data_IF_132390644411
#
_entry.id   IF_132390644411
#
_cell.length_a   1.000
_cell.length_b   1.000
_cell.length_c   1.000
_cell.angle_alpha   90.00
_cell.angle_beta   90.00
_cell.angle_gamma   90.00
#
_symmetry.space_group_name_H-M   'P 1'
#
loop_
_entity.id
_entity.type
_entity.pdbx_description
1 polymer ?
#
# COMPACT_ATOMS: atom_id res chain seq x y z
N UNK A 1 7.74 -14.59 31.34
CA UNK A 1 6.48 -14.59 30.58
C UNK A 1 6.52 -14.64 29.14
N UNK A 2 5.47 -15.83 29.51
CA UNK A 2 5.29 -15.84 27.82
C UNK A 2 4.73 -14.85 27.48
N UNK A 3 5.51 -14.11 26.17
CA UNK A 3 4.84 -12.64 25.42
C UNK A 3 3.51 -13.28 24.95
N UNK A 4 2.29 -12.57 24.67
CA UNK A 4 1.23 -13.32 24.24
C UNK A 4 1.88 -12.93 22.60
N UNK A 5 1.57 -13.81 21.48
CA UNK A 5 1.28 -13.56 20.45
C UNK A 5 1.27 -12.36 19.52
N UNK A 6 1.52 -11.79 19.28
CA UNK A 6 0.97 -10.65 18.06
C UNK A 6 -0.11 -11.16 17.35
N UNK A 7 -1.35 -10.31 17.00
CA UNK A 7 -2.41 -10.44 16.38
C UNK A 7 -2.22 -10.23 15.01
N UNK A 8 -1.84 -10.89 14.05
CA UNK A 8 -1.25 -10.14 12.61
C UNK A 8 -2.69 -10.45 11.74
N UNK A 9 -2.85 -8.92 11.18
CA UNK A 9 -3.42 -8.12 10.46
C UNK A 9 -3.08 -8.13 8.95
N UNK A 10 -3.56 -8.73 7.88
CA UNK A 10 -3.16 -8.00 6.00
C UNK A 10 -4.50 -7.78 5.84
N UNK A 11 -4.00 -6.08 5.25
CA UNK A 11 -4.48 -4.98 4.88
C UNK A 11 -4.93 -5.82 2.91
N UNK A 12 -5.66 -6.24 2.64
CA UNK A 12 -5.56 -7.06 1.18
C UNK A 12 -6.93 -6.64 0.32
N UNK A 13 -6.90 -6.01 -1.10
CA UNK A 13 -8.01 -6.31 -1.97
C UNK A 13 -6.76 -5.85 -3.24
N UNK A 14 -7.65 -6.86 -4.50
CA UNK A 14 -6.22 -7.38 -5.84
C UNK A 14 -6.58 -5.97 -6.34
N UNK A 15 -7.38 -4.93 -6.25
CA UNK A 15 -7.72 -3.57 -7.16
C UNK A 15 -6.68 -2.44 -6.64
N UNK A 16 -6.49 -1.89 -7.12
CA UNK A 16 -5.05 -0.53 -7.08
C UNK A 16 -6.10 0.51 -6.85
N UNK A 17 -5.54 1.57 -5.76
CA UNK A 17 -6.13 2.78 -5.53
C UNK A 17 -7.33 2.87 -4.43
N UNK A 18 -7.45 1.95 -3.61
CA UNK A 18 -8.32 1.51 -2.84
C UNK A 18 -8.35 2.07 -1.54
N UNK A 19 -7.35 2.76 -1.35
CA UNK A 19 -6.49 3.05 0.00
C UNK A 19 -6.18 1.89 0.85
N UNK A 20 -5.28 1.18 0.53
CA UNK A 20 -4.92 -0.16 1.55
C UNK A 20 -3.90 0.69 2.16
N UNK A 21 -3.08 0.72 1.67
CA UNK A 21 -1.83 1.68 2.46
C UNK A 21 -2.63 2.74 3.70
N UNK A 22 -2.94 3.41 2.59
CA UNK A 22 -3.34 4.09 3.69
C UNK A 22 -4.43 3.87 4.97
N UNK A 23 -5.73 2.44 5.06
CA UNK A 23 -5.46 2.16 6.18
C UNK A 23 -4.78 1.11 7.06
N UNK A 24 -3.80 0.04 6.35
CA UNK A 24 -2.90 0.08 6.93
C UNK A 24 -1.62 1.05 7.48
N UNK A 25 -1.58 2.24 7.54
CA UNK A 25 -0.51 3.33 8.28
C UNK A 25 -1.53 3.89 8.90
N UNK A 26 -2.85 3.92 8.94
CA UNK A 26 -3.63 4.62 9.89
C UNK A 26 -4.04 3.91 11.16
N UNK A 27 -4.75 2.78 10.51
CA UNK A 27 -4.42 2.07 11.81
C UNK A 27 -3.92 1.50 12.32
N UNK A 28 -2.40 1.23 11.78
CA UNK A 28 -1.37 1.45 12.69
C UNK A 28 -0.78 2.58 13.36
N UNK A 29 -1.01 4.01 13.14
CA UNK A 29 -0.92 4.74 13.94
C UNK A 29 -1.99 5.15 15.64
N UNK A 30 -3.03 4.54 14.44
CA UNK A 30 -4.54 4.58 15.75
C UNK A 30 -4.04 3.66 16.95
N UNK A 31 -3.43 2.40 16.85
CA UNK A 31 -3.59 1.53 17.70
C UNK A 31 -2.31 2.02 18.43
N UNK A 32 -1.32 2.34 17.76
CA UNK A 32 -0.48 3.01 18.43
C UNK A 32 -0.25 4.39 19.74
N UNK A 33 -1.99 5.03 19.38
CA UNK A 33 -2.32 6.14 19.96
C UNK A 33 -3.07 5.47 20.92
N UNK A 34 -3.79 4.05 21.05
CA UNK A 34 -4.33 3.96 21.86
C UNK A 34 -3.76 2.91 23.03
N UNK A 35 -2.37 3.25 22.82
CA UNK A 35 -1.23 2.95 23.44
C UNK A 35 -0.54 1.17 23.35
N UNK A 36 -0.80 0.98 22.10
CA UNK A 36 -0.57 -0.56 21.83
C UNK A 36 0.32 -0.58 20.82
N UNK A 37 1.29 -1.67 21.03
CA UNK A 37 2.81 -1.77 20.39
C UNK A 37 2.45 -2.69 18.99
N UNK A 38 2.55 -2.09 18.23
CA UNK A 38 2.32 -1.96 16.63
C UNK A 38 3.65 -2.52 15.89
N UNK A 39 3.71 -3.40 15.16
CA UNK A 39 4.56 -3.43 13.58
C UNK A 39 4.03 -3.67 12.37
N UNK A 40 4.24 -2.44 11.59
CA UNK A 40 4.03 -2.61 10.24
C UNK A 40 4.55 -3.35 9.24
N UNK A 41 4.51 -4.37 8.08
CA UNK A 41 5.09 -5.22 7.29
C UNK A 41 4.97 -4.59 6.00
N UNK A 42 5.40 -3.62 5.59
CA UNK A 42 5.29 -3.00 4.08
C UNK A 42 6.00 -3.91 3.05
N UNK A 43 4.88 -4.78 2.21
CA UNK A 43 4.99 -5.59 1.13
C UNK A 43 4.71 -4.80 0.11
N UNK A 44 4.73 -3.88 -0.21
CA UNK A 44 4.86 -2.57 -1.56
C UNK A 44 5.95 -2.47 -2.02
N UNK A 45 6.63 -3.00 -3.17
CA UNK A 45 7.51 -2.29 -3.58
C UNK A 45 7.72 -0.88 -3.98
N UNK A 46 6.61 -0.22 -4.05
CA UNK A 46 6.61 1.58 -4.01
C UNK A 46 7.04 1.89 -2.70
N UNK A 47 7.29 0.88 -1.52
CA UNK A 47 7.42 1.64 -0.21
C UNK A 47 6.16 2.83 0.33
N UNK A 48 5.35 3.21 0.10
CA UNK A 48 4.25 4.33 0.47
C UNK A 48 4.17 3.98 1.96
N UNK A 49 3.81 2.89 2.36
CA UNK A 49 4.14 2.85 3.84
C UNK A 49 5.16 2.92 4.72
N UNK A 50 6.29 2.70 4.40
CA UNK A 50 7.74 2.89 4.75
C UNK A 50 7.75 4.39 4.85
N UNK A 51 7.42 5.10 3.94
CA UNK A 51 7.64 6.80 3.45
C UNK A 51 6.92 7.12 4.00
N UNK A 52 5.43 7.07 4.21
CA UNK A 52 4.44 7.44 5.80
C UNK A 52 4.40 7.52 6.61
N UNK A 53 5.09 6.16 7.28
CA UNK A 53 5.79 5.96 8.58
C UNK A 53 7.54 7.26 8.89
N UNK A 54 7.51 7.50 8.06
CA UNK A 54 9.31 8.40 7.79
C UNK A 54 10.39 7.72 7.71
N UNK A 55 10.08 6.79 7.26
CA UNK A 55 11.88 5.89 7.00
C UNK A 55 11.93 6.32 5.58
N UNK A 56 12.81 6.48 5.26
CA UNK A 56 13.76 6.37 3.84
C UNK A 56 13.51 5.34 3.23
N UNK A 57 12.84 4.68 1.93
CA UNK A 57 13.43 3.39 0.88
C UNK A 57 14.56 2.98 0.88
N UNK A 58 15.64 4.24 0.86
CA UNK A 58 16.96 3.57 0.12
C UNK A 58 17.59 2.95 1.89
N UNK A 59 17.22 2.64 3.11
CA UNK A 59 17.61 1.91 4.12
C UNK A 59 18.22 0.52 3.46
N UNK A 60 19.04 0.31 4.24
CA UNK A 60 20.81 -0.61 3.96
C UNK A 60 19.36 -2.29 3.98
N UNK A 61 18.56 -2.77 4.58
CA UNK A 61 17.78 -3.64 4.73
C UNK A 61 16.67 -3.26 4.70
N UNK A 62 15.70 -4.22 4.38
CA UNK A 62 14.08 -3.92 4.65
C UNK A 62 13.55 -6.05 4.66
N UNK A 63 12.30 -5.52 4.36
CA UNK A 63 12.01 -7.00 4.02
C UNK A 63 12.37 -8.01 2.78
N UNK A 64 12.93 -7.67 1.95
CA UNK A 64 13.33 -8.38 0.87
C UNK A 64 14.28 -9.02 1.55
N UNK A 65 15.65 -8.31 2.08
CA UNK A 65 16.28 -9.31 2.97
C UNK A 65 16.14 -10.56 3.81
N UNK A 66 15.14 -10.14 4.27
CA UNK A 66 14.47 -11.41 5.06
C UNK A 66 14.26 -12.45 4.47
N UNK A 67 13.15 -12.37 3.16
CA UNK A 67 13.11 -12.78 2.29
C UNK A 67 13.91 -14.15 1.82
N UNK A 68 14.80 -13.18 1.45
CA UNK A 68 16.27 -14.15 0.68
C UNK A 68 16.86 -14.52 1.65
N UNK A 69 16.76 -14.27 3.35
CA UNK A 69 17.73 -15.10 4.47
C UNK A 69 19.36 -14.02 4.67
N UNK A 70 19.27 -12.89 4.19
CA UNK A 70 20.12 -12.39 4.33
C UNK A 70 20.34 -11.37 5.26
N UNK A 71 19.15 -11.06 5.95
CA UNK A 71 18.57 -10.24 7.39
C UNK A 71 18.28 -11.13 7.92
N UNK A 72 18.17 -10.76 9.89
CA UNK A 72 17.69 -11.68 10.96
C UNK A 72 16.36 -10.27 11.13
N UNK A 73 15.45 -10.50 11.54
CA UNK A 73 14.39 -9.86 11.96
C UNK A 73 14.53 -9.02 12.58
N UNK A 74 15.23 -8.84 13.55
CA UNK A 74 15.96 -8.07 14.53
C UNK A 74 16.78 -6.72 14.14
N UNK A 75 17.48 -7.38 12.68
CA UNK A 75 18.54 -6.13 12.20
C UNK A 75 17.27 -4.95 11.36
N UNK A 76 16.20 -5.83 11.04
CA UNK A 76 15.07 -4.74 9.66
C UNK A 76 14.28 -3.84 10.36
N UNK A 77 13.84 -4.61 11.85
CA UNK A 77 12.78 -3.71 12.43
C UNK A 77 13.48 -2.57 12.99
N UNK A 78 12.33 -1.45 12.33
CA UNK A 78 13.00 0.23 12.37
C UNK A 78 12.08 1.17 13.43
N UNK A 79 12.14 1.88 14.49
CA UNK A 79 11.38 3.08 14.78
C UNK A 79 11.42 3.85 13.85
N UNK A 80 9.75 3.73 14.13
CA UNK A 80 9.11 4.87 13.52
C UNK A 80 9.21 6.45 14.44
N UNK A 81 9.03 7.92 13.91
CA UNK A 81 8.80 9.16 14.85
C UNK A 81 7.41 8.63 15.79
N UNK A 82 6.65 7.56 15.49
CA UNK A 82 5.65 8.03 16.65
C UNK A 82 5.81 6.61 17.66
N UNK A 83 5.78 7.30 18.91
CA UNK A 83 5.80 6.31 19.96
C UNK A 83 4.68 4.52 19.66
N UNK A 84 5.55 3.50 20.43
CA UNK A 84 4.81 2.68 20.02
C UNK A 84 4.68 1.95 18.78
N UNK A 85 4.93 2.27 17.75
CA UNK A 85 5.05 2.11 16.11
C UNK A 85 6.36 1.89 15.81
N UNK A 86 6.57 0.57 15.12
CA UNK A 86 7.65 0.31 14.45
C UNK A 86 7.65 -0.36 13.10
N UNK A 87 8.75 -0.44 12.12
CA UNK A 87 8.29 -0.98 10.66
C UNK A 87 9.21 -1.69 10.10
N UNK A 88 8.69 -3.24 9.39
CA UNK A 88 9.53 -3.71 8.47
C UNK A 88 9.46 -2.72 7.13
N UNK A 89 10.66 -2.18 6.50
CA UNK A 89 10.80 -0.79 5.57
C UNK A 89 10.39 -2.17 4.46
N UNK A 90 9.88 -1.49 3.19
CA UNK A 90 9.91 -1.57 1.78
C UNK A 90 11.23 -1.43 1.38
N UNK A 91 12.19 -2.11 0.37
CA UNK A 91 13.02 -1.58 -0.27
C UNK A 91 12.99 -1.62 -2.09
N UNK A 92 13.15 -0.78 -2.55
CA UNK A 92 13.67 -1.02 -4.24
C UNK A 92 13.80 -2.55 -4.46
N UNK A 93 14.51 -3.15 -3.69
CA UNK A 93 14.79 -4.55 -4.47
C UNK A 93 13.94 -5.41 -4.22
N UNK A 94 12.85 -4.86 -3.46
CA UNK A 94 11.56 -5.80 -3.50
C UNK A 94 10.99 -6.07 -4.46
N UNK A 95 11.09 -5.05 -5.39
CA UNK A 95 10.34 -5.27 -6.93
C UNK A 95 10.98 -6.68 -7.50
N UNK A 96 12.14 -6.94 -7.39
CA UNK A 96 12.85 -8.37 -8.06
C UNK A 96 12.47 -9.58 -6.94
N UNK A 97 12.07 -9.48 -5.86
CA UNK A 97 11.58 -10.60 -5.35
C UNK A 97 10.83 -11.84 -5.74
N UNK A 98 10.01 -11.44 -5.94
CA UNK A 98 8.92 -12.87 -7.06
C UNK A 98 10.09 -13.86 -7.57
N UNK A 99 10.75 -13.26 -8.72
CA UNK A 99 11.62 -13.93 -9.09
C UNK A 99 12.58 -14.99 -8.29
N UNK A 100 12.78 -14.34 -7.07
CA UNK A 100 13.66 -14.95 -5.69
C UNK A 100 12.67 -16.19 -5.27
N UNK A 101 11.69 -15.48 -4.76
CA UNK A 101 10.73 -16.62 -4.04
C UNK A 101 10.48 -18.10 -5.04
N UNK A 102 10.03 -17.54 -6.21
CA UNK A 102 9.91 -18.89 -6.93
C UNK A 102 10.91 -19.94 -7.49
N UNK A 103 11.99 -19.59 -6.95
CA UNK A 103 13.12 -20.87 -7.08
C UNK A 103 13.10 -21.67 -5.28
N UNK A 104 12.27 -21.03 -4.51
CA UNK A 104 12.45 -21.98 -3.20
C UNK A 104 11.08 -22.73 -2.66
N UNK A 105 11.45 -23.48 -2.73
CA UNK A 105 10.21 -24.38 -1.79
C UNK A 105 9.82 -24.08 -0.74
N UNK A 106 8.21 -23.79 -0.98
CA UNK A 106 6.99 -23.34 0.02
C UNK A 106 7.55 -21.88 -0.06
N UNK A 107 7.78 -21.14 -1.01
CA UNK A 107 7.93 -19.64 -1.52
C UNK A 107 6.59 -19.24 -0.74
N UNK A 108 5.23 -19.31 -0.31
CA UNK A 108 3.67 -18.83 -0.18
C UNK A 108 4.46 -18.91 1.18
N UNK A 109 4.95 -19.56 2.19
CA UNK A 109 4.78 -19.39 3.71
C UNK A 109 5.98 -19.02 4.28
N UNK A 110 7.02 -18.32 3.56
CA UNK A 110 8.20 -17.64 3.55
C UNK A 110 7.97 -16.88 5.25
N UNK A 111 7.20 -16.07 4.66
CA UNK A 111 6.97 -14.73 5.89
C UNK A 111 6.35 -15.77 7.35
N UNK A 112 5.68 -16.52 6.62
CA UNK A 112 4.70 -17.32 8.34
C UNK A 112 6.23 -17.96 8.83
N UNK A 113 7.39 -18.52 8.29
CA UNK A 113 8.18 -19.38 9.06
C UNK A 113 9.07 -17.81 9.49
N UNK A 114 9.26 -17.27 8.74
CA UNK A 114 10.00 -16.12 9.59
C UNK A 114 9.40 -15.64 10.71
N UNK A 115 8.28 -14.95 10.93
CA UNK A 115 7.38 -14.30 11.87
C UNK A 115 7.27 -15.48 12.46
N UNK A 116 7.21 -16.59 12.82
CA UNK A 116 7.08 -18.08 13.46
C UNK A 116 8.09 -18.42 14.44
N UNK A 117 9.38 -17.54 14.02
CA UNK A 117 10.61 -17.90 14.38
C UNK A 117 10.76 -17.15 15.34
N UNK A 118 10.75 -15.95 15.01
CA UNK A 118 11.20 -14.28 15.66
C UNK A 118 10.30 -14.45 16.46
N UNK A 119 10.83 -13.74 18.25
CA UNK A 119 9.77 -12.91 19.11
C UNK A 119 9.82 -11.80 18.63
N UNK A 120 9.03 -11.69 18.31
CA UNK A 120 8.54 -9.86 17.76
C UNK A 120 7.38 -9.57 19.17
N UNK A 121 8.03 -8.57 19.97
CA UNK A 121 6.94 -8.16 21.25
C UNK A 121 6.46 -7.22 20.45
N UNK A 122 5.20 -7.64 20.79
CA UNK A 122 4.44 -6.44 20.54
C UNK A 122 3.28 -6.75 20.15
N UNK A 123 1.74 -6.15 20.13
CA UNK A 123 0.34 -6.45 20.03
C UNK A 123 -0.13 -7.00 18.96
N UNK A 124 0.34 -5.75 18.09
CA UNK A 124 -0.52 -6.35 16.29
C UNK A 124 0.84 -6.08 15.42
N UNK A 125 0.50 -6.89 14.80
CA UNK A 125 1.03 -6.73 13.48
C UNK A 125 0.55 -6.40 12.17
N UNK A 126 0.61 -5.22 11.29
CA UNK A 126 -0.37 -4.80 10.28
C UNK A 126 0.28 -5.09 9.07
N UNK A 127 -0.16 -5.64 7.72
CA UNK A 127 0.55 -6.23 6.65
C UNK A 127 0.39 -5.26 5.57
N UNK A 128 0.88 -4.45 5.26
CA UNK A 128 0.14 -3.46 3.87
C UNK A 128 0.43 -4.77 2.43
N UNK A 129 0.00 -4.68 2.18
CA UNK A 129 0.00 -5.88 0.68
C UNK A 129 -0.26 -4.99 -0.93
N UNK A 130 0.59 -5.49 -1.46
CA UNK A 130 0.33 -4.42 -2.99
C UNK A 130 -0.96 -5.05 -3.71
N UNK A 131 -0.62 -4.54 -4.74
CA UNK A 131 -2.34 -4.41 -5.59
C UNK A 131 -2.67 -5.92 -6.02
N UNK A 132 -1.52 -6.47 -6.71
CA UNK A 132 -1.64 -7.82 -7.23
C UNK A 132 -1.96 -9.44 -6.65
N UNK A 133 -2.60 -9.79 -7.01
CA UNK A 133 -2.13 -11.26 -6.46
C UNK A 133 -1.31 -11.62 -7.38
N UNK A 134 0.12 -11.96 -6.22
CA UNK A 134 1.37 -12.43 -6.43
C UNK A 134 1.63 -13.24 -4.97
N UNK A 135 2.99 -13.60 -5.43
CA UNK A 135 3.30 -14.62 -3.96
C UNK A 135 3.80 -13.55 -2.58
N UNK A 136 3.80 -12.21 -3.12
CA UNK A 136 3.97 -11.13 -1.47
C UNK A 136 2.64 -11.52 -0.93
N UNK A 137 1.20 -11.00 -1.58
CA UNK A 137 0.15 -11.01 -0.98
C UNK A 137 -0.97 -12.65 -0.33
N UNK A 138 0.11 -13.34 -1.08
CA UNK A 138 -0.39 -14.91 -0.61
C UNK A 138 0.71 -14.95 0.53
N UNK A 139 2.18 -14.74 0.65
CA UNK A 139 2.56 -14.70 2.39
C UNK A 139 2.32 -13.80 3.46
N UNK A 140 1.36 -12.85 2.75
CA UNK A 140 0.32 -11.66 3.65
C UNK A 140 -0.44 -12.36 4.74
N UNK A 141 -1.89 -13.01 3.56
CA UNK A 141 -2.77 -14.18 4.08
C UNK A 141 -1.50 -15.63 4.73
N UNK A 142 -1.02 -16.05 4.37
CA UNK A 142 -0.58 -17.37 4.83
C UNK A 142 -0.36 -17.06 6.60
N UNK A 143 0.21 -15.67 6.54
CA UNK A 143 1.18 -15.76 7.89
C UNK A 143 -0.01 -14.93 8.91
N UNK A 144 -1.19 -14.20 8.31
CA UNK A 144 -2.12 -12.95 9.07
C UNK A 144 -2.92 -13.97 10.03
N UNK A 145 -3.57 -13.88 10.82
CA UNK A 145 -4.70 -14.29 11.83
C UNK A 145 -5.91 -13.72 11.34
N UNK A 146 -5.81 -12.16 10.39
CA UNK A 146 -7.50 -11.76 10.03
C UNK A 146 -6.93 -11.21 8.62
N UNK A 147 -7.87 -11.19 8.20
CA UNK A 147 -7.68 -10.12 6.65
C UNK A 147 -8.97 -8.81 6.81
N UNK A 148 -8.60 -7.96 6.55
CA UNK A 148 -8.92 -6.43 5.70
C UNK A 148 -9.33 -6.26 4.83
N UNK A 149 -10.32 -6.36 4.47
CA UNK A 149 -10.70 -5.39 2.95
C UNK A 149 -10.76 -4.56 2.64
N UNK A 150 -10.35 -3.07 2.43
CA UNK A 150 -10.76 -1.74 2.08
C UNK A 150 -11.59 -2.13 0.63
N UNK A 151 -12.66 -1.51 0.31
CA UNK A 151 -13.65 -0.98 -0.65
C UNK A 151 -14.35 -0.03 -1.03
N UNK A 152 -14.14 0.59 -2.42
CA UNK A 152 -14.19 2.28 -2.79
C UNK A 152 -16.02 1.41 -3.26
N UNK A 153 -16.87 2.31 -2.69
CA UNK A 153 -18.36 2.20 -3.01
C UNK A 153 -18.81 3.15 -4.73
N UNK A 154 -18.09 1.95 -5.89
CA UNK A 154 -17.88 2.57 -6.97
C UNK A 154 -18.97 0.90 -7.77
N UNK A 155 -19.79 1.35 -8.80
CA UNK A 155 -20.10 0.18 -9.73
C UNK A 155 -19.53 -0.97 -9.77
N UNK A 156 -18.40 -0.83 -9.98
CA UNK A 156 -17.12 -2.32 -9.98
C UNK A 156 -16.58 -2.98 -8.45
N UNK A 157 -17.21 -2.00 -7.20
CA UNK A 157 -17.24 -2.69 -5.86
C UNK A 157 -17.02 -4.19 -5.56
N UNK A 158 -18.20 -4.86 -6.23
CA UNK A 158 -18.76 -5.88 -6.56
C UNK A 158 -18.19 -6.73 -6.61
N UNK A 159 -17.13 -6.30 -7.94
CA UNK A 159 -16.41 -7.42 -8.84
C UNK A 159 -14.98 -7.45 -7.94
N UNK A 160 -14.31 -6.16 -7.49
CA UNK A 160 -13.13 -6.18 -6.66
C UNK A 160 -13.63 -7.33 -5.04
N UNK A 161 -14.85 -7.79 -4.79
CA UNK A 161 -14.93 -8.28 -3.98
C UNK A 161 -15.22 -9.67 -4.18
N UNK A 162 -15.42 -9.92 -5.27
CA UNK A 162 -15.74 -11.17 -6.24
C UNK A 162 -14.59 -11.67 -6.62
N UNK A 163 -13.60 -11.08 -6.99
CA UNK A 163 -12.00 -11.47 -7.09
C UNK A 163 -11.39 -11.78 -6.05
N UNK A 164 -11.40 -10.84 -4.53
CA UNK A 164 -10.79 -10.84 -3.67
C UNK A 164 -10.87 -12.18 -2.97
N UNK A 165 -12.41 -12.80 -2.31
CA UNK A 165 -12.78 -13.43 -1.48
C UNK A 165 -12.42 -14.48 -2.16
N UNK A 166 -12.56 -15.13 -3.40
CA UNK A 166 -11.92 -16.31 -3.67
C UNK A 166 -10.45 -16.61 -3.41
N UNK A 167 -9.38 -15.61 -3.60
CA UNK A 167 -8.26 -15.75 -3.10
C UNK A 167 -8.08 -15.67 -1.51
N UNK A 168 -8.48 -15.20 -0.67
CA UNK A 168 -8.49 -15.38 0.25
C UNK A 168 -9.21 -17.08 1.03
N UNK A 169 -10.38 -17.36 0.22
CA UNK A 169 -11.17 -18.66 0.43
C UNK A 169 -9.75 -19.25 0.37
N UNK A 170 -8.78 -19.44 -1.33
CA UNK A 170 -7.73 -20.05 -1.51
C UNK A 170 -6.79 -20.72 -0.64
N UNK A 171 -6.17 -19.59 0.14
CA UNK A 171 -5.31 -19.46 1.65
C UNK A 171 -6.38 -20.45 2.50
N UNK A 172 -7.29 -20.05 3.33
CA UNK A 172 -7.86 -20.79 4.21
C UNK A 172 -7.97 -22.25 3.89
N UNK A 173 -8.08 -22.66 2.62
CA UNK A 173 -8.39 -24.03 2.29
C UNK A 173 -6.58 -25.35 1.87
N UNK A 174 -5.90 -24.39 1.59
CA UNK A 174 -4.58 -24.86 1.37
C UNK A 174 -3.24 -24.24 2.41
N UNK A 175 -3.70 -22.97 3.21
CA UNK A 175 -2.08 -22.65 3.11
C UNK A 175 -2.27 -22.19 4.62
N UNK A 176 -3.48 -21.24 5.03
CA UNK A 176 -3.60 -20.85 6.53
C UNK A 176 -5.20 -21.27 7.21
N UNK A 177 -5.88 -22.20 7.43
CA UNK A 177 -6.83 -22.44 7.75
C UNK A 177 -7.57 -21.69 8.67
N UNK A 178 -6.89 -21.04 9.38
CA UNK A 178 -7.03 -19.94 10.55
C UNK A 178 -7.40 -18.56 10.48
N UNK A 179 -7.11 -18.25 8.97
CA UNK A 179 -7.27 -17.18 8.91
C UNK A 179 -8.71 -16.56 8.99
N UNK A 180 -8.69 -15.72 9.56
CA UNK A 180 -10.51 -15.31 9.44
C UNK A 180 -10.60 -13.85 8.72
N UNK A 181 -11.86 -13.70 8.02
CA UNK A 181 -12.40 -12.71 7.60
C UNK A 181 -12.88 -11.71 8.54
N UNK A 182 -12.17 -10.58 9.06
CA UNK A 182 -11.97 -9.69 10.03
C UNK A 182 -13.24 -8.61 9.55
N UNK A 183 -13.41 -8.25 8.56
CA UNK A 183 -14.33 -7.12 7.92
C UNK A 183 -13.61 -6.70 6.62
N UNK A 184 -14.30 -6.17 5.83
CA UNK A 184 -14.67 -4.90 4.79
C UNK A 184 -15.39 -3.98 5.31
N UNK A 185 -13.67 -2.55 4.89
CA UNK A 185 -14.26 -1.57 5.16
C UNK A 185 -14.39 -0.54 3.97
N UNK A 186 -15.64 0.24 3.65
CA UNK A 186 -15.70 1.31 3.40
C UNK A 186 -14.74 2.39 2.89
N UNK A 187 -13.91 2.67 1.91
CA UNK A 187 -13.05 3.32 1.93
C UNK A 187 -13.26 4.46 0.78
N UNK A 188 -12.95 5.62 0.70
CA UNK A 188 -12.96 6.81 -0.51
C UNK A 188 -14.64 6.89 -0.28
N UNK A 189 -15.45 7.00 0.57
CA UNK A 189 -16.80 6.66 0.56
C UNK A 189 -17.43 8.12 -0.10
N UNK A 190 -18.15 8.44 -1.34
CA UNK A 190 -18.77 9.53 -1.45
C UNK A 190 -20.51 9.03 -0.89
N UNK A 191 -20.58 10.26 -0.49
CA UNK A 191 -22.14 10.10 -0.25
C UNK A 191 -23.56 10.06 -0.73
N UNK A 192 -22.95 10.37 -2.54
CA UNK A 192 -24.24 10.56 -2.95
C UNK A 192 -24.62 9.05 -2.95
N UNK A 193 -25.99 9.18 -3.53
CA UNK A 193 -27.18 8.21 -3.91
C UNK A 193 -26.81 6.80 -4.42
N UNK A 194 -25.91 6.65 -5.43
CA UNK A 194 -25.43 5.93 -6.26
C UNK A 194 -24.56 5.16 -5.30
N UNK A 195 -23.45 5.79 -4.36
CA UNK A 195 -22.45 4.84 -3.75
C UNK A 195 -23.33 4.24 -2.68
N UNK A 196 -24.27 4.90 -1.80
CA UNK A 196 -25.11 4.71 -0.79
C UNK A 196 -25.77 3.36 -1.09
N UNK A 197 -26.43 3.41 -2.51
CA UNK A 197 -27.20 1.77 -3.00
C UNK A 197 -25.89 1.12 -2.81
N UNK A 198 -25.01 1.42 -3.34
CA UNK A 198 -23.94 0.20 -3.22
C UNK A 198 -23.17 -0.65 -2.26
N UNK A 199 -23.27 0.31 -1.59
CA UNK A 199 -22.48 -0.02 0.18
C UNK A 199 -23.46 -0.59 0.82
N UNK A 200 -25.17 -0.33 0.76
CA UNK A 200 -26.35 -0.99 1.38
C UNK A 200 -26.81 -2.47 0.63
N UNK A 201 -25.86 -2.65 -0.68
CA UNK A 201 -26.36 -3.67 -1.30
C UNK A 201 -25.11 -4.66 -0.47
N UNK A 202 -23.80 -4.37 -0.71
CA UNK A 202 -22.53 -5.38 -0.26
C UNK A 202 -23.55 -5.68 1.50
N UNK A 203 -23.64 -4.52 2.22
CA UNK A 203 -23.87 -4.97 3.82
C UNK A 203 -25.12 -5.77 3.53
N UNK A 204 -25.99 -5.59 2.80
CA UNK A 204 -27.35 -6.84 2.72
C UNK A 204 -26.73 -8.43 2.52
N UNK A 205 -25.34 -8.26 1.87
CA UNK A 205 -24.95 -9.40 1.76
C UNK A 205 -24.05 -10.09 2.54
N UNK A 206 -23.29 -9.21 3.08
CA UNK A 206 -22.25 -9.39 4.17
C UNK A 206 -22.40 -9.34 5.58
N UNK A 207 -23.59 -8.49 5.84
CA UNK A 207 -24.12 -8.14 7.34
C UNK A 207 -22.99 -7.43 8.28
N UNK A 208 -22.96 -7.90 9.01
CA UNK A 208 -22.07 -7.56 10.33
C UNK A 208 -20.42 -7.78 10.04
N UNK A 209 -20.21 -8.79 8.79
CA UNK A 209 -18.68 -8.55 8.29
C UNK A 209 -18.50 -6.89 8.03
N UNK A 210 -19.26 -6.33 7.02
CA UNK A 210 -19.16 -4.53 7.14
C UNK A 210 -18.50 -4.20 8.19
N UNK A 211 -17.99 -3.45 8.35
CA UNK A 211 -17.48 -2.45 9.18
C UNK A 211 -18.47 -1.02 9.11
N UNK A 212 -19.02 -0.83 10.32
CA UNK A 212 -20.19 0.48 10.30
C UNK A 212 -19.35 1.58 9.78
N UNK A 213 -17.85 2.26 10.81
CA UNK A 213 -17.00 3.08 10.26
C UNK A 213 -16.90 2.87 8.47
N UNK A 214 -17.01 4.24 7.63
CA UNK A 214 -16.79 4.31 6.69
C UNK A 214 -15.85 5.91 6.49
N UNK A 215 -14.85 5.19 5.46
CA UNK A 215 -13.61 6.54 5.43
C UNK A 215 -14.00 7.05 4.10
N UNK A 216 -14.68 8.71 4.24
CA UNK A 216 -14.95 9.52 3.67
C UNK A 216 -14.03 9.74 2.43
N UNK A 217 -13.88 10.14 1.41
CA UNK A 217 -13.07 11.04 0.17
C UNK A 217 -13.04 12.29 0.98
N UNK A 218 -11.60 12.62 1.04
CA UNK A 218 -11.28 13.53 1.89
C UNK A 218 -9.84 14.04 1.32
N UNK A 219 -10.22 15.24 1.27
CA UNK A 219 -8.42 15.94 0.46
C UNK A 219 -7.30 16.63 1.25
N UNK A 220 -7.74 15.95 3.33
CA UNK A 220 -6.37 15.75 3.56
C UNK A 220 -5.68 14.77 3.87
N UNK A 221 -6.86 13.93 3.12
CA UNK A 221 -5.80 12.64 2.74
C UNK A 221 -4.69 12.74 1.40
N UNK A 222 -4.56 13.61 0.57
CA UNK A 222 -4.01 13.78 -0.55
C UNK A 222 -3.05 14.66 0.42
N UNK A 223 -3.45 15.73 1.02
CA UNK A 223 -2.17 16.85 1.28
C UNK A 223 -1.18 15.77 2.59
N UNK A 224 -1.60 15.11 3.15
CA UNK A 224 -1.16 13.88 3.96
C UNK A 224 0.00 12.98 3.52
N UNK A 225 -0.71 12.45 2.11
CA UNK A 225 0.53 11.43 1.51
C UNK A 225 1.33 12.25 0.97
N UNK A 226 1.20 13.69 0.22
CA UNK A 226 2.27 14.57 -0.05
C UNK A 226 3.62 15.08 0.89
N UNK A 227 2.91 14.91 2.66
CA UNK A 227 3.72 15.54 3.47
C UNK A 227 4.55 14.30 4.15
N UNK A 228 4.26 12.76 3.36
CA UNK A 228 4.55 11.63 3.84
C UNK A 228 4.31 11.24 5.07
N UNK A 229 2.64 11.53 5.57
CA UNK A 229 2.37 11.09 6.91
C UNK A 229 1.04 10.35 7.04
N UNK A 230 1.02 9.39 7.65
CA UNK A 230 -0.82 9.10 7.99
C UNK A 230 -1.92 10.54 8.28
N UNK A 231 -3.07 10.15 7.15
CA UNK A 231 -4.02 11.00 7.28
C UNK A 231 -4.20 11.82 9.10
N UNK A 232 -4.20 10.45 9.91
CA UNK A 232 -4.69 10.55 11.11
C UNK A 232 -3.63 11.71 11.92
N UNK A 233 -2.58 11.87 11.88
CA UNK A 233 -1.36 12.63 12.43
C UNK A 233 -1.69 13.68 11.39
N UNK A 234 -1.60 13.96 10.28
CA UNK A 234 -1.47 15.49 9.19
C UNK A 234 -2.60 16.10 9.64
N UNK A 235 -3.90 15.96 9.86
CA UNK A 235 -5.25 16.93 9.99
C UNK A 235 -6.02 15.19 10.88
N UNK A 236 -5.29 15.58 12.18
CA UNK A 236 -6.62 14.68 13.66
C UNK A 236 -7.72 15.25 13.67
N UNK A 237 -8.20 16.08 12.87
CA UNK A 237 -9.57 16.93 13.05
C UNK A 237 -9.98 16.60 11.59
N UNK A 238 -9.48 16.03 10.45
CA UNK A 238 -10.39 16.11 9.19
C UNK A 238 -11.39 14.81 9.44
N UNK A 239 -12.14 14.76 8.45
CA UNK A 239 -13.20 13.39 8.27
C UNK A 239 -13.01 12.28 8.37
N UNK A 240 -11.66 12.18 7.43
CA UNK A 240 -11.30 10.65 7.16
C UNK A 240 -10.29 10.48 8.22
N UNK A 241 -9.60 11.37 8.94
CA UNK A 241 -8.81 11.04 9.86
C UNK A 241 -9.88 10.47 11.48
N UNK A 242 -10.93 11.23 11.60
CA UNK A 242 -11.76 10.95 12.63
C UNK A 242 -12.54 9.58 12.36
N UNK A 243 -12.52 8.95 11.35
CA UNK A 243 -13.24 8.24 10.68
C UNK A 243 -12.19 6.48 10.51
N UNK A 244 -11.24 6.90 10.73
CA UNK A 244 -9.85 5.87 10.97
C UNK A 244 -9.91 5.68 12.35
N UNK A 245 -10.11 6.88 13.16
CA UNK A 245 -10.16 6.73 14.52
C UNK A 245 -11.30 5.89 14.87
N UNK A 246 -12.11 6.01 14.14
CA UNK A 246 -13.60 5.11 14.52
C UNK A 246 -13.39 3.84 14.31
N UNK A 247 -13.03 3.47 13.26
CA UNK A 247 -12.59 2.19 12.78
C UNK A 247 -11.68 1.06 13.68
N UNK A 248 -10.85 2.82 14.06
CA UNK A 248 -9.77 1.33 14.79
C UNK A 248 -10.26 0.94 16.29
N UNK A 249 -11.43 2.21 16.64
CA UNK A 249 -12.22 1.48 18.18
C UNK A 249 -12.85 0.59 17.56
N UNK A 250 -13.87 0.45 16.67
CA UNK A 250 -14.97 -0.72 15.69
C UNK A 250 -13.83 -2.05 15.56
N UNK A 251 -12.53 -2.09 15.20
CA UNK A 251 -11.48 -3.02 14.96
C UNK A 251 -10.97 -3.47 16.32
N UNK A 252 -10.65 -2.73 17.57
CA UNK A 252 -10.54 -3.70 18.62
C UNK A 252 -11.71 -3.86 19.53
N UNK A 253 -13.08 -3.48 19.47
CA UNK A 253 -14.17 -3.99 20.13
C UNK A 253 -14.11 -5.39 18.92
N UNK A 254 -14.04 -5.35 18.12
CA UNK A 254 -14.16 -6.75 16.99
C UNK A 254 -13.34 -7.97 17.75
N UNK A 255 -11.81 -7.43 17.83
CA UNK A 255 -10.37 -8.16 17.56
C UNK A 255 -10.74 -8.82 19.19
N UNK A 256 -11.16 -7.61 20.37
CA UNK A 256 -12.00 -8.25 21.96
C UNK A 256 -12.74 -9.79 21.90
N UNK A 257 -14.11 -9.18 20.91
CA UNK A 257 -14.85 -10.33 20.81
C UNK A 257 -14.36 -11.68 20.40
N UNK A 258 -13.36 -11.67 19.12
CA UNK A 258 -12.71 -12.80 19.01
C UNK A 258 -11.93 -13.10 19.83
N UNK A 259 -11.14 -12.58 20.62
CA UNK A 259 -10.43 -13.08 21.49
C UNK A 259 -11.66 -14.15 22.72
N UNK A 260 -11.98 -13.12 23.47
CA UNK A 260 -12.95 -13.69 24.45
C UNK A 260 -13.58 -15.11 23.53
N UNK A 261 -14.02 -15.09 22.90
CA UNK A 261 -14.78 -16.29 22.12
C UNK A 261 -13.93 -17.42 21.90
N UNK A 262 -12.36 -17.65 21.95
CA UNK A 262 -10.79 -18.14 22.31
C UNK A 262 -10.50 -18.28 23.56
N UNK A 263 -11.25 -17.83 24.48
CA UNK A 263 -10.31 -17.69 26.01
C UNK A 263 -9.77 -16.91 26.37
N UNK A 264 -9.22 -15.85 25.59
CA UNK A 264 -7.99 -15.21 25.96
C UNK A 264 -9.09 -13.59 26.24
N UNK A 265 -8.45 -13.16 27.52
CA UNK A 265 -7.99 -11.27 28.00
C UNK A 265 -7.68 -11.10 27.43
N UNK A 266 -8.01 -9.74 26.98
CA UNK A 266 -6.87 -8.83 26.27
C UNK A 266 -7.56 -7.57 27.38
N UNK A 267 -6.39 -6.86 27.36
CA UNK A 267 -6.33 -5.91 28.44
C UNK A 267 -7.00 -4.54 27.62
N UNK A 268 -7.78 -4.26 28.60
CA UNK A 268 -8.40 -2.38 27.57
C UNK A 268 -7.83 -1.91 26.98
N UNK A 269 -8.55 -0.79 26.56
CA UNK A 269 -7.59 -0.26 25.26
C UNK A 269 -7.85 1.63 25.69
N UNK A 270 -7.30 2.70 25.74
CA UNK A 270 -8.31 3.90 26.10
C UNK A 270 -8.83 4.31 25.16
N UNK A 271 -10.01 5.10 26.06
CA UNK A 271 -10.72 5.97 25.07
C UNK A 271 -10.31 6.59 23.74
N UNK A 272 -11.27 6.38 22.96
CA UNK A 272 -10.84 7.10 21.57
C UNK A 272 -10.56 8.55 21.97
N UNK A 273 -10.96 9.48 22.66
CA UNK A 273 -10.75 10.92 23.10
C UNK A 273 -9.00 10.76 23.65
N UNK A 274 -8.79 10.06 24.33
CA UNK A 274 -7.22 9.54 24.86
C UNK A 274 -6.37 9.37 23.49
N UNK A 275 -6.51 8.51 22.23
CA UNK A 275 -6.25 8.75 21.60
C UNK A 275 -6.09 9.89 20.46
N UNK A 276 -7.13 10.55 20.11
CA UNK A 276 -7.56 11.68 19.12
C UNK A 276 -6.04 12.70 19.80
N UNK A 277 -6.19 12.85 21.50
CA UNK A 277 -5.39 13.80 21.90
C UNK A 277 -3.97 13.21 22.22
N UNK A 278 -3.41 12.49 21.55
CA UNK A 278 -2.10 11.72 21.27
C UNK A 278 -1.53 12.03 19.84
N UNK A 279 -2.71 12.25 18.94
CA UNK A 279 -1.91 12.46 17.40
C UNK A 279 -2.12 14.01 17.85
N UNK A 280 -2.77 14.67 18.02
CA UNK A 280 -2.65 15.88 18.52
C UNK A 280 -1.36 16.20 18.91
N UNK A 281 -1.30 15.61 19.99
CA UNK A 281 0.01 15.70 20.40
C UNK A 281 1.63 15.74 19.33
N UNK A 282 1.51 14.45 18.81
CA UNK A 282 2.59 13.73 17.96
C UNK A 282 2.37 15.01 16.35
N UNK A 283 1.35 15.67 16.12
CA UNK A 283 1.42 16.88 15.23
C UNK A 283 1.85 17.65 15.77
N UNK A 284 1.73 18.33 17.03
CA UNK A 284 2.26 19.12 17.54
C UNK A 284 3.97 19.27 17.21
N UNK A 285 4.09 18.05 17.65
CA UNK A 285 5.90 17.84 17.56
C UNK A 285 6.50 17.62 16.03
N UNK A 286 5.69 17.84 15.02
CA UNK A 286 5.76 17.61 13.84
C UNK A 286 5.48 18.98 12.85
N UNK A 287 5.09 19.80 14.38
CA UNK A 287 4.41 21.42 13.56
C UNK A 287 5.54 22.16 12.71
N UNK A 288 7.14 21.82 13.02
CA UNK A 288 8.06 22.79 12.34
C UNK A 288 8.46 21.80 11.15
N UNK A 289 8.30 20.54 10.87
CA UNK A 289 8.39 19.93 9.71
C UNK A 289 7.22 20.15 8.82
N UNK A 290 6.15 20.15 9.40
CA UNK A 290 4.60 20.36 8.31
C UNK A 290 5.43 21.98 8.55
N UNK A 291 5.48 23.02 8.54
CA UNK A 291 5.74 24.59 8.29
C UNK A 291 6.68 24.79 7.41
N UNK A 292 7.81 23.93 7.92
CA UNK A 292 9.09 24.27 6.74
C UNK A 292 8.47 24.06 5.15
N UNK A 293 8.38 25.00 4.39
CA UNK A 293 7.94 24.79 3.27
C UNK A 293 8.75 24.25 2.56
N UNK A 294 8.30 22.77 2.13
CA UNK A 294 9.56 21.89 1.08
C UNK A 294 9.73 22.72 -0.26
N UNK A 295 10.64 23.89 0.50
CA UNK A 295 11.74 24.54 -0.61
C UNK A 295 12.37 23.82 -1.13
N UNK A 296 12.13 23.03 -2.22
CA UNK A 296 12.78 21.97 -3.00
C UNK A 296 11.81 20.37 -2.70
N UNK A 297 10.92 19.80 -2.01
CA UNK A 297 10.28 18.69 -2.38
C UNK A 297 9.96 18.24 -3.52
N UNK A 298 8.82 18.93 -4.66
CA UNK A 298 8.79 18.39 -5.67
C UNK A 298 9.76 19.26 -6.60
N UNK A 299 10.24 20.33 -6.56
CA UNK A 299 10.92 20.93 -7.32
C UNK A 299 12.60 20.92 -7.48
N UNK A 300 12.88 19.97 -5.95
CA UNK A 300 14.22 19.59 -5.99
C UNK A 300 14.16 18.24 -6.73
N UNK A 301 12.87 17.53 -6.17
CA UNK A 301 13.05 16.11 -6.61
C UNK A 301 13.03 16.11 -8.38
N UNK A 302 11.92 16.89 -9.03
CA UNK A 302 12.26 16.92 -9.82
C UNK A 302 13.49 17.16 -10.29
N UNK A 303 14.24 18.14 -9.94
CA UNK A 303 15.09 18.49 -10.08
C UNK A 303 16.41 17.61 -10.09
N UNK A 304 16.61 16.90 -8.98
CA UNK A 304 17.13 15.72 -8.75
C UNK A 304 16.99 14.40 -9.70
N UNK A 305 15.81 14.33 -10.15
CA UNK A 305 15.26 13.19 -10.92
C UNK A 305 15.66 13.85 -12.45
N UNK A 306 16.04 15.10 -12.43
CA UNK A 306 16.05 15.64 -13.93
C UNK A 306 17.48 15.50 -14.09
N UNK A 307 18.40 16.27 -12.69
CA UNK A 307 19.53 15.79 -12.90
C UNK A 307 20.03 14.22 -13.03
N UNK A 308 19.25 13.04 -12.35
CA UNK A 308 19.88 11.90 -12.25
C UNK A 308 19.59 10.91 -13.84
N UNK A 309 18.30 11.69 -14.06
CA UNK A 309 17.80 10.61 -15.21
C UNK A 309 18.08 11.66 -16.56
N UNK A 310 18.71 12.91 -16.16
CA UNK A 310 19.25 13.45 -17.80
C UNK A 310 20.33 14.35 -18.05
N UNK A 311 21.30 14.44 -16.43
CA UNK A 311 22.45 14.81 -16.06
C UNK A 311 22.76 16.17 -16.68
N UNK A 312 24.15 16.47 -17.59
CA UNK A 312 24.42 17.53 -17.88
C UNK A 312 24.16 16.96 -20.07
N UNK A 313 23.11 16.59 -20.36
CA UNK A 313 22.31 16.13 -21.91
C UNK A 313 21.88 17.35 -22.49
N UNK A 314 22.15 17.21 -23.82
CA UNK A 314 21.61 18.06 -24.42
C UNK A 314 20.24 18.03 -24.95
N UNK A 315 19.66 19.17 -25.50
CA UNK A 315 18.45 19.10 -25.57
C UNK A 315 17.87 17.87 -25.68
N UNK A 316 18.47 17.78 -27.15
CA UNK A 316 17.82 16.36 -27.82
C UNK A 316 18.55 14.93 -27.40
N UNK A 317 18.83 14.97 -25.84
CA UNK A 317 18.82 13.78 -25.54
C UNK A 317 17.64 13.54 -24.73
N UNK A 318 17.25 15.16 -23.93
CA UNK A 318 15.80 15.48 -23.08
C UNK A 318 14.95 15.13 -23.66
N UNK A 319 14.98 15.25 -24.82
CA UNK A 319 13.86 15.12 -25.66
C UNK A 319 13.60 13.43 -25.89
N UNK A 320 14.45 12.96 -25.60
CA UNK A 320 14.42 11.54 -26.47
C UNK A 320 14.02 11.03 -25.14
N UNK A 321 14.33 11.18 -23.74
CA UNK A 321 14.19 10.65 -23.12
C UNK A 321 12.53 10.73 -22.69
N UNK A 322 12.38 11.88 -22.63
CA UNK A 322 10.60 12.38 -22.53
C UNK A 322 9.31 11.75 -23.36
N UNK A 323 10.14 11.87 -24.53
CA UNK A 323 9.72 10.72 -25.76
C UNK A 323 9.21 9.51 -24.94
N UNK A 324 10.48 8.47 -24.62
CA UNK A 324 10.72 7.28 -24.11
C UNK A 324 9.56 7.06 -23.12
N UNK A 325 9.66 8.04 -21.65
CA UNK A 325 8.50 8.23 -20.54
C UNK A 325 7.41 7.96 -21.49
N UNK A 326 6.78 9.23 -21.81
CA UNK A 326 5.42 9.51 -22.35
C UNK A 326 4.99 8.55 -23.06
N UNK A 327 5.74 7.51 -23.91
CA UNK A 327 5.45 6.17 -24.39
C UNK A 327 5.25 5.11 -23.52
N UNK A 328 6.34 5.05 -22.17
CA UNK A 328 5.81 4.00 -21.52
C UNK A 328 4.29 4.38 -20.36
N UNK A 329 4.65 5.65 -20.29
CA UNK A 329 2.87 6.03 -19.86
C UNK A 329 1.63 5.58 -20.53
N UNK A 330 1.99 5.75 -21.76
CA UNK A 330 0.78 5.57 -22.57
C UNK A 330 1.24 4.22 -23.70
N UNK A 331 1.28 3.27 -23.20
CA UNK A 331 1.07 2.03 -23.89
C UNK A 331 0.86 1.59 -25.12
N UNK A 332 -0.42 1.77 -25.13
CA UNK A 332 -1.24 1.72 -26.13
C UNK A 332 -0.83 2.57 -27.50
N UNK A 333 -0.26 4.06 -27.01
CA UNK A 333 0.29 4.68 -28.30
C UNK A 333 1.53 4.16 -28.75
N UNK A 334 2.36 4.13 -27.78
CA UNK A 334 3.67 2.77 -28.13
C UNK A 334 3.40 2.07 -28.84
N UNK A 335 2.99 0.91 -28.85
CA UNK A 335 2.15 -0.03 -29.68
C UNK A 335 1.63 0.76 -31.43
N UNK A 336 0.90 1.30 -31.20
CA UNK A 336 0.48 1.99 -32.78
C UNK A 336 1.73 2.75 -33.19
N UNK A 337 2.36 3.52 -32.59
CA UNK A 337 3.44 4.65 -33.02
C UNK A 337 5.12 3.35 -33.71
N UNK A 338 5.04 1.70 -32.68
CA UNK A 338 6.13 1.01 -33.26
C UNK A 338 5.53 0.26 -34.41
N UNK A 339 4.21 -0.06 -34.87
CA UNK A 339 3.33 -0.43 -35.98
C UNK A 339 3.61 0.62 -36.71
N UNK A 340 3.45 1.96 -36.64
CA UNK A 340 3.50 2.87 -38.03
C UNK A 340 4.91 3.10 -38.51
N UNK A 341 5.94 2.76 -37.11
CA UNK A 341 7.82 3.07 -38.02
C UNK A 341 7.61 1.53 -38.74
N UNK A 342 7.71 0.12 -38.02
CA UNK A 342 7.64 -1.06 -39.02
C UNK A 342 6.96 -1.04 -39.95
N UNK A 343 5.52 -0.41 -40.00
CA UNK A 343 5.09 0.09 -41.62
C UNK A 343 5.84 0.88 -42.57
N UNK A 344 6.62 2.10 -42.13
CA UNK A 344 6.94 3.00 -42.56
C UNK A 344 8.68 2.13 -43.42
N UNK A 345 8.38 1.55 -42.38
CA UNK A 345 10.21 0.92 -42.70
C UNK A 345 10.27 -0.37 -43.93
N UNK A 346 8.65 -1.38 -43.46
CA UNK A 346 8.54 -1.70 -44.77
C UNK A 346 8.44 -1.41 -46.05
N UNK A 347 8.23 -0.16 -46.19
CA UNK A 347 7.48 0.60 -47.13
C UNK A 347 8.67 0.88 -47.98
N UNK A 348 9.82 1.28 -47.18
CA UNK A 348 11.09 1.91 -47.55
C UNK A 348 11.93 0.57 -47.85
N UNK A 349 11.98 -0.20 -47.27
CA UNK A 349 12.64 -1.63 -48.07
C UNK A 349 12.16 -2.06 -49.12
N UNK A 350 10.82 -2.09 -49.32
CA UNK A 350 10.28 -2.23 -50.50
C UNK A 350 10.52 -1.80 -51.55
N UNK A 351 10.40 -0.09 -51.42
CA UNK A 351 9.89 0.49 -52.67
C UNK A 351 11.78 1.14 -53.33
N UNK A 352 12.66 0.84 -52.44
CA UNK A 352 13.77 0.98 -52.96
C UNK A 352 13.98 2.97 -52.68
N UNK A 353 15.18 3.08 -53.33
CA UNK A 353 15.50 4.75 -53.26
C UNK A 353 14.35 5.12 -54.06
N UNK A 354 13.71 4.57 -54.43
CA UNK A 354 12.68 5.90 -55.74
C UNK A 354 11.65 6.27 -54.42
N UNK A 355 11.21 5.17 -53.47
CA UNK A 355 9.91 5.09 -52.33
C UNK A 355 10.22 6.66 -51.54
N UNK A 356 11.56 6.49 -51.01
CA UNK A 356 12.03 7.32 -50.06
C UNK A 356 11.60 8.80 -50.66
N UNK A 357 11.25 9.36 -51.70
CA UNK A 357 11.52 10.70 -52.68
C UNK A 357 9.85 11.01 -52.49
N UNK A 358 9.16 9.74 -53.02
CA UNK A 358 7.66 9.78 -52.86
C UNK A 358 7.45 10.21 -51.13
N UNK A 359 8.03 9.93 -50.63
CA UNK A 359 7.52 9.52 -49.24
C UNK A 359 7.40 11.04 -48.31
N UNK A 360 8.68 12.11 -49.49
CA UNK A 360 9.21 12.96 -48.51
C UNK A 360 8.61 14.31 -49.05
N UNK A 361 7.76 13.90 -50.52
CA UNK A 361 7.07 14.84 -51.23
C UNK A 361 5.73 14.75 -50.62
N UNK A 362 5.22 13.94 -50.20
CA UNK A 362 3.82 13.39 -49.57
C UNK A 362 3.51 13.91 -48.05
N UNK A 363 4.69 14.10 -47.33
CA UNK A 363 5.10 14.74 -46.16
C UNK A 363 5.32 16.19 -45.82
N UNK A 364 5.52 16.53 -47.39
CA UNK A 364 6.44 18.50 -47.32
C UNK A 364 7.93 18.46 -46.94
N UNK A 365 8.22 17.76 -47.14
CA UNK A 365 9.68 17.18 -46.23
C UNK A 365 10.84 17.54 -47.40
N UNK A 366 10.54 17.74 -48.56
CA UNK A 366 11.58 18.47 -49.09
C UNK A 366 12.58 19.94 -49.09
#
# INVERSE_FOLDING_TARGET
MDGMKPYIVAIFNQKGGISKTTTSTNLAVCLAAHGKSVVVIDLDSQGDSTKSLGIDPNVRQGIYDLFIGAAKLEDVILPTRFEGLRVIPSTYSLAGIEIKLSELKDSQRTLSTIVSHASIDCDYIIIDCPPALGILPINALATADAVIIPVTATPYANDGLLRTLPSIKYVQEGLNKGLLLQGVLFTIHDRHKAARKISDLIRARLGGTVYGAEIPRDNMVIEAAASRLPVCVYAPKSAAAQAHLDFTVEFLERHHKIAAKAGQELAPFPARQAALDRLQGWRSLLADHLAAPEQGGLAQQTSRLDRMLYGDRTTIERLHLALIHFFIDHRGVLAVFLALVALVGLMVIGAGVGGVRLLADAFGLS
#
